data_IF_492335036699
#
_entry.id   IF_492335036699
#
_cell.length_a   1.000
_cell.length_b   1.000
_cell.length_c   1.000
_cell.angle_alpha   90.00
_cell.angle_beta   90.00
_cell.angle_gamma   90.00
#
_symmetry.space_group_name_H-M   'P 1'
#
loop_
_entity.id
_entity.type
_entity.pdbx_description
1 polymer ?
#
# COMPACT_ATOMS: atom_id res chain seq x y z
N UNK A 1 -3.70 -17.61 2.37
CA UNK A 1 -2.72 -17.18 2.98
C UNK A 1 -2.74 -15.46 3.84
N UNK A 2 -3.12 -14.68 2.70
CA UNK A 2 -2.69 -13.07 3.08
C UNK A 2 -3.95 -13.24 4.05
N UNK A 3 -4.90 -13.50 4.26
CA UNK A 3 -5.81 -13.50 5.57
C UNK A 3 -5.16 -13.94 6.88
N UNK A 4 -4.69 -14.95 6.85
CA UNK A 4 -3.83 -15.36 7.68
C UNK A 4 -2.67 -14.39 8.52
N UNK A 5 -2.01 -13.81 7.55
CA UNK A 5 -0.90 -12.94 7.88
C UNK A 5 -1.23 -11.59 8.62
N UNK A 6 -2.59 -11.15 7.65
CA UNK A 6 -3.48 -10.40 8.38
C UNK A 6 -3.54 -10.26 10.06
N UNK A 7 -4.02 -11.79 10.36
CA UNK A 7 -5.10 -11.79 11.04
C UNK A 7 -3.87 -12.48 12.29
N UNK A 8 -2.68 -12.57 12.11
CA UNK A 8 -1.67 -12.85 12.94
C UNK A 8 -1.58 -11.65 14.36
N UNK A 9 -0.76 -12.08 14.75
CA UNK A 9 -0.44 -10.81 16.04
C UNK A 9 1.45 -11.44 16.33
N UNK A 10 2.02 -10.20 16.60
CA UNK A 10 3.58 -10.44 16.82
C UNK A 10 3.39 -11.44 18.18
N UNK A 11 4.56 -12.30 18.46
CA UNK A 11 4.72 -12.95 19.88
C UNK A 11 4.68 -12.31 21.12
N UNK A 12 5.09 -11.07 21.08
CA UNK A 12 4.73 -9.68 22.16
C UNK A 12 5.08 -8.69 21.29
N UNK A 13 4.87 -7.46 22.36
CA UNK A 13 4.91 -5.89 22.14
C UNK A 13 6.48 -5.33 22.41
N UNK A 14 7.57 -6.41 22.27
CA UNK A 14 8.90 -6.15 22.39
C UNK A 14 9.05 -5.84 20.87
N UNK A 15 10.13 -4.77 20.24
CA UNK A 15 10.38 -3.96 18.89
C UNK A 15 10.78 -5.12 18.03
N UNK A 16 11.37 -5.89 18.39
CA UNK A 16 12.06 -7.31 17.60
C UNK A 16 11.25 -8.21 16.88
N UNK A 17 9.96 -8.62 18.24
CA UNK A 17 8.58 -9.52 17.73
C UNK A 17 7.77 -9.02 17.12
N UNK A 18 8.08 -7.52 16.85
CA UNK A 18 6.93 -6.65 16.20
C UNK A 18 7.74 -7.07 14.88
N UNK A 19 8.91 -6.52 14.84
CA UNK A 19 9.71 -6.56 13.78
C UNK A 19 9.60 -7.88 12.53
N UNK A 20 10.09 -9.17 13.53
CA UNK A 20 9.20 -10.84 13.04
C UNK A 20 8.35 -10.59 12.42
N UNK A 21 7.33 -9.92 13.13
CA UNK A 21 5.61 -10.05 12.61
C UNK A 21 5.76 -9.45 11.44
N UNK A 22 6.25 -8.08 10.96
CA UNK A 22 5.64 -7.78 9.92
C UNK A 22 7.08 -7.71 8.76
N UNK A 23 8.05 -8.18 8.84
CA UNK A 23 8.92 -9.39 7.95
C UNK A 23 7.91 -10.49 7.48
N UNK A 24 7.38 -10.86 8.23
CA UNK A 24 6.75 -12.37 7.53
C UNK A 24 5.08 -11.98 7.02
N UNK A 25 4.86 -11.13 7.22
CA UNK A 25 3.85 -10.27 6.33
C UNK A 25 4.44 -9.30 5.32
N UNK A 26 4.90 -8.83 4.99
CA UNK A 26 5.67 -8.32 4.11
C UNK A 26 6.03 -9.38 2.98
N UNK A 27 6.66 -10.51 3.59
CA UNK A 27 6.90 -11.73 2.38
C UNK A 27 5.69 -12.11 1.19
N UNK A 28 4.16 -11.85 2.26
CA UNK A 28 3.09 -12.69 1.96
C UNK A 28 2.25 -11.05 0.94
N UNK A 29 2.74 -10.31 1.74
CA UNK A 29 2.38 -9.26 0.40
C UNK A 29 2.37 -8.02 -0.43
N UNK A 30 4.28 -8.64 0.12
CA UNK A 30 5.26 -7.90 -0.96
C UNK A 30 5.40 -7.98 -2.53
N UNK A 31 5.97 -7.05 -3.15
CA UNK A 31 6.68 -7.23 -4.52
C UNK A 31 6.87 -8.06 -4.73
N UNK A 32 6.62 -9.34 -5.96
CA UNK A 32 7.49 -10.47 -6.06
C UNK A 32 8.53 -10.36 -6.74
N UNK A 33 8.10 -9.24 -7.89
CA UNK A 33 9.45 -9.17 -9.07
C UNK A 33 10.13 -7.60 -8.67
N UNK A 34 10.29 -7.42 -7.32
CA UNK A 34 11.30 -6.25 -6.55
C UNK A 34 12.33 -6.59 -5.60
N UNK A 35 13.36 -6.56 -5.64
CA UNK A 35 14.70 -7.04 -4.80
C UNK A 35 14.54 -6.75 -3.41
N UNK A 36 14.16 -7.53 -2.08
CA UNK A 36 14.10 -6.52 -1.11
C UNK A 36 14.89 -7.45 -0.26
N UNK A 37 16.30 -6.81 0.61
CA UNK A 37 17.04 -7.45 1.01
C UNK A 37 16.49 -6.99 2.52
N UNK A 38 16.56 -8.40 3.17
CA UNK A 38 15.51 -8.53 4.52
C UNK A 38 16.13 -7.69 5.76
N UNK A 39 17.08 -7.67 5.53
CA UNK A 39 18.00 -6.67 6.51
C UNK A 39 18.13 -5.52 6.48
N UNK A 40 17.42 -4.96 5.04
CA UNK A 40 17.49 -3.71 5.72
C UNK A 40 15.44 -3.45 5.42
N UNK A 41 14.42 -4.15 5.29
CA UNK A 41 13.75 -4.55 5.53
C UNK A 41 13.08 -4.30 6.99
N UNK A 42 14.17 -5.31 7.39
CA UNK A 42 13.69 -5.24 8.97
C UNK A 42 14.20 -3.71 9.77
N UNK A 43 15.36 -3.62 9.20
CA UNK A 43 16.12 -1.86 10.01
C UNK A 43 14.44 -0.73 9.98
N UNK A 44 14.21 -0.72 8.61
CA UNK A 44 13.06 0.30 8.40
C UNK A 44 11.72 -0.40 8.95
N UNK A 45 11.69 -1.25 9.47
CA UNK A 45 10.49 -1.69 10.35
C UNK A 45 10.80 -1.24 11.62
N UNK A 46 11.99 -1.96 12.19
CA UNK A 46 12.62 -1.25 13.57
C UNK A 46 12.53 0.03 13.60
N UNK A 47 12.82 0.90 12.73
CA UNK A 47 13.36 2.68 13.11
C UNK A 47 11.56 3.07 13.15
N UNK A 48 10.64 2.64 12.11
CA UNK A 48 9.22 2.98 12.59
C UNK A 48 8.45 2.00 13.65
N UNK A 49 8.53 1.31 14.19
CA UNK A 49 8.42 0.61 15.64
C UNK A 49 8.70 1.26 16.64
N UNK A 50 9.97 1.69 16.69
CA UNK A 50 11.15 2.57 18.14
C UNK A 50 9.99 3.91 17.68
N UNK A 51 9.41 4.34 16.44
CA UNK A 51 9.13 5.85 16.51
C UNK A 51 7.77 6.14 16.95
N UNK A 52 7.00 4.85 16.84
CA UNK A 52 5.12 4.93 17.31
C UNK A 52 4.57 3.78 16.93
N UNK A 53 4.36 2.32 17.67
CA UNK A 53 4.11 1.40 17.66
C UNK A 53 2.69 1.71 18.34
N UNK A 54 1.83 1.68 17.63
CA UNK A 54 -0.04 1.89 18.03
C UNK A 54 -0.77 0.91 17.11
N UNK A 55 -0.57 -0.23 18.14
CA UNK A 55 -1.59 -1.30 17.34
C UNK A 55 -3.15 -1.19 17.11
N UNK A 56 -3.82 -0.54 18.55
CA UNK A 56 -5.13 -0.24 18.39
C UNK A 56 -5.24 1.11 17.04
N UNK A 57 -4.38 1.70 16.33
CA UNK A 57 -4.38 2.39 15.57
C UNK A 57 -5.15 1.68 14.17
N UNK A 58 -4.18 0.32 13.94
CA UNK A 58 -4.72 -0.74 12.71
C UNK A 58 -6.12 -1.04 13.13
N UNK A 59 -6.62 -1.59 14.29
CA UNK A 59 -7.73 -1.77 14.73
C UNK A 59 -8.92 -0.57 14.39
N UNK A 60 -8.99 0.44 14.86
CA UNK A 60 -9.66 1.87 14.19
C UNK A 60 -9.57 1.95 13.13
N UNK A 61 -8.71 1.88 12.06
CA UNK A 61 -8.20 1.95 10.60
C UNK A 61 -8.96 1.33 9.96
N UNK A 62 -9.32 -0.43 10.36
CA UNK A 62 -9.70 -1.41 9.63
C UNK A 62 -11.68 -1.46 10.01
N UNK A 63 -11.87 -0.63 11.28
CA UNK A 63 -13.58 -0.45 11.40
C UNK A 63 -13.76 0.65 10.73
N UNK A 64 -12.83 2.10 10.51
CA UNK A 64 -13.03 3.03 9.76
C UNK A 64 -13.51 2.65 8.18
N UNK A 65 -12.49 1.87 7.52
CA UNK A 65 -12.49 1.18 6.46
C UNK A 65 -13.86 0.69 6.07
N UNK A 66 -13.88 -0.59 7.06
CA UNK A 66 -15.41 -1.02 6.97
C UNK A 66 -16.68 -0.52 7.00
N UNK A 67 -16.56 0.61 7.95
CA UNK A 67 -18.03 1.47 8.21
C UNK A 67 -18.66 2.78 6.83
N UNK A 68 -17.08 2.93 6.17
CA UNK A 68 -17.37 3.48 5.00
C UNK A 68 -18.11 3.26 3.56
N UNK A 69 -19.37 3.08 3.49
CA UNK A 69 -19.98 2.72 2.92
C UNK A 69 -20.55 3.88 1.43
N UNK A 70 -19.62 5.18 1.65
CA UNK A 70 -20.45 6.02 0.76
C UNK A 70 -19.17 6.53 0.02
N UNK A 71 -18.15 6.94 0.36
CA UNK A 71 -16.26 6.91 -0.25
C UNK A 71 -17.04 6.76 -1.90
N UNK A 72 -16.73 5.54 -2.05
CA UNK A 72 -17.28 5.49 -3.74
C UNK A 72 -17.84 5.97 -4.73
N UNK A 73 -19.19 7.03 -3.99
CA UNK A 73 -19.81 7.86 -4.59
C UNK A 73 -19.26 9.26 -4.68
N UNK A 74 -18.20 9.65 -3.58
CA UNK A 74 -17.55 11.43 -3.38
C UNK A 74 -16.87 11.03 -4.64
N UNK A 75 -16.12 9.72 -4.79
CA UNK A 75 -14.78 9.86 -6.28
C UNK A 75 -15.01 10.30 -7.11
N UNK A 76 -16.51 10.64 -8.17
CA UNK A 76 -17.48 11.76 -8.35
C UNK A 76 -16.66 13.13 -8.46
N UNK A 77 -17.14 13.51 -7.88
CA UNK A 77 -17.01 14.90 -7.67
C UNK A 77 -15.47 15.37 -7.35
N UNK A 78 -14.57 14.64 -7.32
CA UNK A 78 -13.32 14.56 -7.80
C UNK A 78 -12.83 15.62 -8.76
N UNK A 79 -12.21 16.76 -9.29
CA UNK A 79 -12.30 17.57 -10.34
C UNK A 79 -10.75 17.94 -10.94
N UNK A 80 -9.62 17.42 -9.60
CA UNK A 80 -8.44 17.41 -9.85
C UNK A 80 -7.89 16.80 -10.74
N UNK A 81 -6.96 16.87 -11.29
CA UNK A 81 -5.97 15.73 -12.52
C UNK A 81 -5.26 14.86 -11.13
N UNK A 82 -5.97 13.39 -12.18
CA UNK A 82 -5.27 12.39 -10.59
C UNK A 82 -5.50 11.34 -11.65
N UNK A 83 -4.10 10.93 -10.88
CA UNK A 83 -3.20 9.35 -11.28
C UNK A 83 -3.73 8.37 -9.82
N UNK A 84 -4.32 7.46 -10.53
CA UNK A 84 -4.51 6.13 -9.65
C UNK A 84 -3.23 5.01 -10.14
N UNK A 85 -2.54 4.61 -9.19
CA UNK A 85 -1.09 3.61 -9.59
C UNK A 85 -1.95 2.59 -8.67
N UNK A 86 -1.65 1.45 -8.98
CA UNK A 86 -1.77 0.31 -8.68
C UNK A 86 -0.76 -1.07 -8.69
N UNK A 87 -0.78 -2.07 -8.05
CA UNK A 87 0.58 -3.19 -8.16
C UNK A 87 -0.87 -4.55 -9.23
N UNK A 88 -0.04 -4.55 -10.29
CA UNK A 88 -0.39 -6.05 -10.43
C UNK A 88 -0.32 -7.12 -9.92
N UNK A 89 0.70 -7.53 -8.98
CA UNK A 89 0.53 -8.65 -8.07
C UNK A 89 0.28 -8.13 -6.70
N UNK A 90 -0.03 -6.82 -6.14
CA UNK A 90 -1.21 -7.03 -4.96
C UNK A 90 -2.00 -7.70 -4.73
N UNK A 91 -1.99 -8.90 -3.37
CA UNK A 91 -2.19 -10.20 -2.93
C UNK A 91 -3.23 -9.57 -1.96
N UNK A 92 -3.57 -8.48 -1.38
CA UNK A 92 -3.26 -7.63 -0.24
C UNK A 92 -5.44 -7.17 -1.20
N UNK A 93 -5.02 -6.09 -1.96
CA UNK A 93 -5.95 -5.34 -2.47
C UNK A 93 -6.21 -5.57 -3.72
N UNK A 94 -7.34 -6.46 -4.51
CA UNK A 94 -7.46 -6.63 -6.17
C UNK A 94 -6.63 -5.45 -7.27
N UNK A 95 -6.34 -5.48 -7.76
CA UNK A 95 -6.13 -4.52 -9.22
C UNK A 95 -7.68 -4.04 -9.61
N UNK A 96 -8.50 -4.68 -9.19
CA UNK A 96 -9.74 -4.16 -9.83
C UNK A 96 -10.40 -3.64 -9.10
N UNK A 97 -10.04 -3.37 -7.78
CA UNK A 97 -10.48 -2.07 -6.78
C UNK A 97 -9.52 -0.48 -7.30
N UNK A 98 -8.49 -0.81 -7.87
CA UNK A 98 -7.63 0.74 -8.22
C UNK A 98 -8.30 0.68 -9.54
N UNK A 99 -8.91 -0.24 -10.33
CA UNK A 99 -9.64 -0.02 -12.00
C UNK A 99 -10.78 0.66 -11.47
N UNK A 100 -11.91 0.54 -11.21
CA UNK A 100 -12.82 0.82 -10.03
C UNK A 100 -12.40 2.46 -9.59
N UNK A 101 -11.59 2.71 -8.85
CA UNK A 101 -11.30 4.03 -8.14
C UNK A 101 -10.99 5.09 -9.42
N UNK A 102 -10.29 4.36 -10.33
CA UNK A 102 -9.99 5.13 -11.44
C UNK A 102 -11.27 5.66 -12.51
N UNK A 103 -12.21 4.63 -12.88
CA UNK A 103 -13.11 4.66 -12.91
C UNK A 103 -14.36 5.80 -12.94
N UNK A 104 -14.06 5.85 -11.57
CA UNK A 104 -15.09 6.29 -10.76
C UNK A 104 -14.67 8.10 -10.34
N UNK A 105 -13.10 8.43 -10.89
CA UNK A 105 -12.80 9.88 -10.63
C UNK A 105 -13.11 10.62 -12.41
N UNK A 106 -13.87 11.23 -12.91
CA UNK A 106 -13.64 11.91 -14.13
C UNK A 106 -12.37 12.41 -14.40
N UNK A 107 -11.88 11.46 -15.67
CA UNK A 107 -10.70 12.37 -15.75
C UNK A 107 -9.57 11.72 -15.69
N UNK A 108 -9.68 10.65 -14.73
CA UNK A 108 -8.38 9.88 -13.62
C UNK A 108 -7.47 9.04 -14.54
N UNK A 109 -6.58 9.11 -14.76
CA UNK A 109 -5.41 8.22 -15.20
C UNK A 109 -5.11 6.87 -14.30
N UNK A 110 -5.29 5.91 -15.08
CA UNK A 110 -4.35 4.37 -14.29
C UNK A 110 -3.73 4.27 -14.82
N UNK A 111 -2.53 3.74 -14.15
CA UNK A 111 -1.25 2.85 -14.22
C UNK A 111 -1.32 1.84 -13.54
N UNK A 112 -1.19 0.76 -14.09
CA UNK A 112 -0.74 -0.52 -13.47
C UNK A 112 0.97 -1.04 -13.21
N UNK A 113 1.41 -1.48 -12.53
CA UNK A 113 2.70 -1.55 -12.03
C UNK A 113 3.32 -3.14 -12.31
N UNK A 114 3.52 -3.70 -12.87
CA UNK A 114 3.86 -5.16 -13.19
C UNK A 114 4.69 -5.75 -12.06
N UNK A 115 4.45 -6.66 -11.24
CA UNK A 115 5.43 -6.89 -10.28
C UNK A 115 5.18 -6.51 -8.50
N UNK A 116 4.59 -5.29 -8.39
CA UNK A 116 4.23 -4.82 -7.74
C UNK A 116 3.71 -5.61 -6.85
N UNK A 117 3.78 -5.62 -5.51
CA UNK A 117 2.39 -6.10 -4.67
C UNK A 117 2.12 -5.18 -3.44
N UNK A 118 2.08 -5.25 -2.44
CA UNK A 118 1.09 -4.35 -1.14
C UNK A 118 2.44 -3.89 -0.85
N UNK A 119 3.67 -3.50 -1.34
CA UNK A 119 4.41 -2.67 -0.41
C UNK A 119 5.29 -1.09 -1.34
N UNK A 120 6.76 -0.60 -0.80
CA UNK A 120 7.05 0.40 -1.58
C UNK A 120 8.55 0.01 -1.39
N UNK A 121 9.58 -0.99 -1.67
CA UNK A 121 10.75 -1.65 -1.80
C UNK A 121 11.00 0.09 -2.84
N UNK A 122 12.70 -0.05 -2.64
CA UNK A 122 12.87 1.37 -3.42
C UNK A 122 13.03 0.63 -4.99
N UNK A 123 12.86 -0.29 -5.38
CA UNK A 123 12.29 -0.66 -7.00
C UNK A 123 10.86 0.11 -7.51
N UNK A 124 9.99 0.21 -6.54
CA UNK A 124 8.75 0.21 -6.18
C UNK A 124 8.20 1.61 -6.95
N UNK A 125 9.34 2.24 -5.80
CA UNK A 125 9.10 3.51 -5.60
C UNK A 125 9.79 4.29 -6.40
N UNK A 126 10.63 3.63 -7.32
CA UNK A 126 11.34 4.22 -8.87
C UNK A 126 10.26 4.05 -10.01
N UNK A 127 9.50 3.06 -9.52
CA UNK A 127 8.74 3.43 -11.06
C UNK A 127 7.22 3.40 -10.88
N UNK A 128 6.73 3.83 -9.08
CA UNK A 128 6.01 4.97 -8.92
C UNK A 128 6.10 6.18 -9.48
N UNK A 129 7.58 6.47 -9.71
CA UNK A 129 8.36 7.91 -9.66
C UNK A 129 8.06 8.20 -11.14
N UNK A 130 8.75 7.10 -11.77
CA UNK A 130 8.44 7.34 -13.27
C UNK A 130 6.99 8.03 -13.71
N UNK A 131 6.05 7.38 -13.43
CA UNK A 131 4.56 7.92 -14.12
C UNK A 131 4.12 8.85 -13.64
N UNK A 132 4.59 9.27 -11.93
CA UNK A 132 3.92 9.92 -11.17
C UNK A 132 4.32 11.59 -11.74
N UNK A 133 5.92 11.97 -11.91
CA UNK A 133 6.73 12.93 -11.74
C UNK A 133 6.04 13.79 -13.46
N UNK A 134 5.72 12.95 -14.34
CA UNK A 134 5.34 13.19 -15.74
C UNK A 134 3.78 13.31 -15.50
N UNK A 135 3.02 13.23 -14.69
CA UNK A 135 1.90 13.66 -13.98
C UNK A 135 1.64 15.10 -13.63
N UNK A 136 2.31 15.05 -12.59
CA UNK A 136 2.63 16.41 -11.98
C UNK A 136 2.96 17.06 -12.20
N UNK A 137 3.76 17.32 -13.55
CA UNK A 137 4.15 17.92 -13.81
C UNK A 137 3.23 18.99 -15.33
N UNK A 138 2.23 17.48 -15.98
CA UNK A 138 1.33 17.80 -16.74
C UNK A 138 -0.07 18.48 -15.82
N UNK A 139 -0.07 18.54 -14.65
CA UNK A 139 -1.18 19.08 -13.40
C UNK A 139 -0.58 20.08 -13.38
N UNK A 140 0.63 20.96 -13.78
CA UNK A 140 1.24 22.16 -12.85
C UNK A 140 0.73 23.15 -14.37
N UNK A 141 0.99 22.93 -15.62
CA UNK A 141 1.42 23.34 -16.87
C UNK A 141 -0.40 24.63 -17.08
#
# INVERSE_FOLDING_TARGET
>A
PVLKALLARPASSAPQDVADHYVRLYTVIGSPDFVVHEAELRARILAGVTRSYRPVGTMRQMLAIMADTTRARELRRIQCPTLVVHGKADPLVPLACGQDTARRIPGARFEAIAGMGHDLPPGVVQAILRVLLPHLREASA
#
